data_IF_862972336776
#
_entry.id   IF_862972336776
#
_cell.length_a   1.000
_cell.length_b   1.000
_cell.length_c   1.000
_cell.angle_alpha   90.00
_cell.angle_beta   90.00
_cell.angle_gamma   90.00
#
_symmetry.space_group_name_H-M   'P 1'
#
loop_
_entity.id
_entity.type
_entity.pdbx_description
1 polymer ?
#
# COMPACT_ATOMS: atom_id res chain seq x y z
N UNK A 1 27.76 13.79 -2.11
CA UNK A 1 27.84 12.32 -2.51
C UNK A 1 28.55 11.92 -1.34
N UNK A 2 28.59 10.93 -0.63
CA UNK A 2 29.71 10.14 0.21
C UNK A 2 30.11 9.19 -1.31
N UNK A 3 31.47 8.96 -1.25
CA UNK A 3 32.25 8.01 -2.14
C UNK A 3 31.76 6.34 -1.98
N UNK A 4 32.05 5.94 -2.82
CA UNK A 4 31.61 4.54 -2.36
C UNK A 4 32.18 3.85 -1.65
N UNK A 5 33.83 4.17 -1.58
CA UNK A 5 34.94 4.32 -0.54
C UNK A 5 34.47 4.16 0.64
N UNK A 6 34.09 5.74 1.05
CA UNK A 6 33.48 6.07 2.50
C UNK A 6 32.32 5.41 2.89
N UNK A 7 31.25 5.03 1.76
CA UNK A 7 30.00 4.11 2.33
C UNK A 7 30.68 2.84 2.87
N UNK A 8 31.60 2.03 2.02
CA UNK A 8 32.33 0.68 2.25
C UNK A 8 32.97 0.82 3.51
N UNK A 9 33.56 2.02 3.40
CA UNK A 9 34.29 1.96 5.14
C UNK A 9 33.45 2.25 6.53
N UNK A 10 32.12 3.02 6.25
CA UNK A 10 31.11 3.23 7.36
C UNK A 10 30.44 1.76 7.47
N UNK A 11 29.91 1.31 6.49
CA UNK A 11 29.68 0.08 6.34
C UNK A 11 29.85 -1.35 7.32
N UNK A 12 31.73 -0.91 7.47
CA UNK A 12 32.36 -2.08 7.68
C UNK A 12 32.64 -2.02 9.39
N UNK A 13 32.49 -0.68 9.81
CA UNK A 13 32.34 -0.36 11.40
C UNK A 13 30.56 -0.81 11.69
N UNK A 14 29.52 -0.28 11.13
CA UNK A 14 28.40 -0.91 11.12
C UNK A 14 27.95 -2.08 11.65
N UNK A 15 28.45 -2.90 10.33
CA UNK A 15 28.20 -4.27 10.04
C UNK A 15 29.50 -4.95 11.52
N UNK A 16 30.38 -4.55 11.99
CA UNK A 16 30.87 -5.08 13.09
C UNK A 16 30.01 -4.77 14.55
N UNK A 17 29.63 -3.49 14.67
CA UNK A 17 28.93 -2.93 15.87
C UNK A 17 27.72 -3.87 16.02
N UNK A 18 27.12 -4.46 14.78
CA UNK A 18 25.60 -5.40 14.61
C UNK A 18 26.06 -6.80 15.04
N UNK A 19 27.42 -6.94 14.59
CA UNK A 19 27.74 -8.58 14.64
C UNK A 19 27.83 -8.18 16.37
N UNK A 20 28.27 -7.54 16.68
CA UNK A 20 28.44 -7.80 18.38
C UNK A 20 27.50 -7.53 19.61
N UNK A 21 26.21 -7.41 18.68
CA UNK A 21 25.16 -7.42 18.97
C UNK A 21 24.30 -8.89 18.28
N UNK A 22 24.59 -9.53 17.63
CA UNK A 22 24.19 -11.03 17.31
C UNK A 22 23.56 -10.78 15.87
N UNK A 23 23.64 -9.89 14.92
CA UNK A 23 22.76 -9.10 13.89
C UNK A 23 23.41 -9.51 12.58
N UNK A 24 23.54 -10.11 11.64
CA UNK A 24 23.90 -10.45 10.50
C UNK A 24 23.00 -9.03 9.16
N UNK A 25 24.29 -8.19 9.27
CA UNK A 25 23.33 -6.73 8.45
C UNK A 25 23.79 -7.32 6.86
N UNK A 26 24.43 -8.60 6.08
CA UNK A 26 24.25 -9.00 4.99
C UNK A 26 22.85 -9.61 4.81
N UNK A 27 22.26 -10.47 6.15
CA UNK A 27 21.53 -10.92 5.81
C UNK A 27 19.75 -9.92 5.63
N UNK A 28 19.94 -9.21 6.71
CA UNK A 28 19.36 -8.09 6.72
C UNK A 28 19.21 -7.52 5.36
N UNK A 29 20.51 -6.87 4.54
CA UNK A 29 20.31 -6.31 3.01
C UNK A 29 19.39 -7.07 2.39
N UNK A 30 20.20 -8.49 2.53
CA UNK A 30 19.83 -9.17 0.86
C UNK A 30 17.94 -9.81 1.51
N UNK A 31 17.54 -10.05 2.88
CA UNK A 31 15.81 -9.51 3.44
C UNK A 31 14.98 -8.48 2.28
N UNK A 32 15.60 -7.28 3.30
CA UNK A 32 15.39 -5.82 3.22
C UNK A 32 15.34 -5.74 0.95
N UNK A 33 15.79 -6.11 0.34
CA UNK A 33 15.87 -6.05 -0.68
C UNK A 33 14.81 -7.11 -1.50
N UNK A 34 14.25 -8.36 -1.21
CA UNK A 34 13.70 -9.11 -1.44
C UNK A 34 12.58 -8.60 -0.96
N UNK A 35 11.84 -8.41 0.13
CA UNK A 35 10.23 -8.00 0.31
C UNK A 35 9.88 -7.08 -0.59
N UNK A 36 8.94 -7.02 -1.45
CA UNK A 36 8.40 -6.29 -2.28
C UNK A 36 7.95 -5.16 -1.51
N UNK A 37 7.89 -3.86 -2.23
CA UNK A 37 7.00 -3.01 -1.76
C UNK A 37 5.79 -2.83 -2.74
N UNK A 38 4.92 -2.73 -2.79
CA UNK A 38 3.41 -2.43 -3.82
C UNK A 38 3.51 -0.77 -3.51
N UNK A 39 4.16 -0.29 -4.94
CA UNK A 39 3.12 1.87 -5.06
C UNK A 39 1.84 1.18 -5.55
N UNK A 40 0.96 2.42 -4.97
CA UNK A 40 -0.15 2.43 -5.62
C UNK A 40 0.15 3.46 -6.51
N UNK A 41 -0.54 3.35 -7.73
CA UNK A 41 -0.86 4.14 -9.14
C UNK A 41 -1.28 5.45 -8.44
N UNK A 42 -2.25 5.73 -7.77
CA UNK A 42 -3.12 6.97 -7.35
C UNK A 42 -2.41 8.27 -7.33
N UNK A 43 -1.17 7.98 -7.08
CA UNK A 43 -0.45 9.24 -6.38
C UNK A 43 0.19 10.11 -7.78
N UNK A 44 -0.30 9.28 -8.90
CA UNK A 44 1.05 10.34 -9.80
C UNK A 44 -0.21 10.89 -10.80
N UNK A 45 -1.51 11.03 -10.07
CA UNK A 45 -2.71 12.29 -11.16
C UNK A 45 -3.77 12.57 -9.59
N UNK A 46 -3.71 12.18 -8.72
CA UNK A 46 -4.29 12.58 -7.66
C UNK A 46 -5.67 11.61 -7.49
N UNK A 47 -5.70 10.53 -8.11
CA UNK A 47 -6.94 9.73 -7.76
C UNK A 47 -7.61 9.85 -8.46
N UNK A 48 -7.32 10.49 -10.18
CA UNK A 48 -8.11 11.07 -10.86
C UNK A 48 -8.96 9.69 -12.35
N UNK A 49 -7.86 8.71 -12.09
CA UNK A 49 -8.00 7.90 -13.08
C UNK A 49 -7.93 8.20 -14.85
N UNK A 50 -7.72 7.10 -15.46
CA UNK A 50 -8.41 7.30 -16.79
C UNK A 50 -9.19 7.07 -17.75
N UNK A 51 -10.51 6.48 -17.04
CA UNK A 51 -11.60 6.45 -17.55
C UNK A 51 -12.34 7.30 -18.49
N UNK A 52 -13.00 7.29 -19.41
CA UNK A 52 -13.82 8.12 -20.28
C UNK A 52 -15.34 7.99 -20.16
N UNK A 53 -15.87 9.14 -18.97
CA UNK A 53 -15.32 10.61 -19.49
C UNK A 53 -14.91 11.33 -18.32
N UNK A 54 -14.06 11.88 -19.07
CA UNK A 54 -12.40 12.86 -18.07
C UNK A 54 -13.55 13.68 -17.02
N UNK A 55 -14.48 13.72 -16.95
CA UNK A 55 -15.42 14.57 -15.37
C UNK A 55 -15.18 14.02 -14.17
N UNK A 56 -13.89 13.98 -13.89
CA UNK A 56 -13.80 13.10 -12.63
C UNK A 56 -14.88 13.30 -11.61
N UNK A 57 -15.84 12.45 -11.00
CA UNK A 57 -16.76 13.04 -10.15
C UNK A 57 -16.42 12.82 -8.73
N UNK A 58 -15.86 14.04 -8.21
CA UNK A 58 -15.41 14.04 -6.97
C UNK A 58 -16.48 12.74 -5.68
N UNK A 59 -16.06 11.88 -5.15
CA UNK A 59 -16.43 11.19 -4.38
C UNK A 59 -16.16 10.12 -3.78
N UNK A 60 -16.29 9.40 -2.27
CA UNK A 60 -15.95 8.33 -1.76
C UNK A 60 -15.07 8.24 -0.31
N UNK A 61 -15.32 9.86 0.09
CA UNK A 61 -14.89 10.82 1.55
C UNK A 61 -12.96 10.22 1.34
N UNK A 62 -12.87 10.58 0.43
CA UNK A 62 -11.62 10.31 0.02
C UNK A 62 -10.80 11.80 -0.66
N UNK A 63 -10.02 12.67 -0.34
CA UNK A 63 -9.08 13.94 -0.55
C UNK A 63 -7.74 14.01 -1.15
N UNK A 64 -7.45 14.04 -1.88
CA UNK A 64 -6.14 14.80 -2.39
C UNK A 64 -5.86 16.31 -2.50
N UNK A 65 -5.09 17.04 -1.54
CA UNK A 65 -5.38 18.12 -0.73
C UNK A 65 -3.82 18.98 -1.94
N UNK A 66 -4.22 20.07 -2.47
CA UNK A 66 -2.85 20.65 -2.72
C UNK A 66 -3.37 20.79 -4.11
N UNK A 67 -2.22 21.20 -5.45
CA UNK A 67 -2.30 21.15 -6.80
C UNK A 67 -0.66 21.74 -7.65
N UNK A 68 0.33 20.72 -6.98
CA UNK A 68 1.62 21.12 -7.58
C UNK A 68 1.74 20.67 -8.93
N UNK A 69 2.22 21.31 -9.66
CA UNK A 69 1.56 21.10 -10.91
C UNK A 69 2.61 19.67 -11.88
N UNK A 70 2.47 19.75 -12.74
CA UNK A 70 3.30 18.36 -13.33
C UNK A 70 2.66 16.95 -13.11
N UNK A 71 1.31 16.83 -12.82
CA UNK A 71 0.51 15.29 -12.59
C UNK A 71 0.35 15.13 -13.84
N UNK A 72 0.63 13.50 -14.03
CA UNK A 72 -0.07 12.61 -14.83
C UNK A 72 -1.17 12.64 -15.49
N UNK A 73 -1.53 12.81 -16.47
CA UNK A 73 -2.78 13.40 -17.39
C UNK A 73 -3.35 12.02 -18.05
N UNK A 74 -2.62 10.63 -18.17
CA UNK A 74 -3.09 9.63 -19.24
C UNK A 74 -1.98 8.22 -18.61
N UNK A 75 -2.09 7.50 -19.26
CA UNK A 75 -1.53 5.91 -18.68
C UNK A 75 -0.20 5.95 -19.27
N UNK A 76 0.73 6.64 -20.17
CA UNK A 76 2.00 7.06 -20.79
C UNK A 76 2.52 8.19 -19.76
N UNK A 77 1.98 8.85 -19.01
CA UNK A 77 2.42 10.04 -18.46
C UNK A 77 3.08 9.42 -16.94
N UNK A 78 1.63 8.35 -16.52
CA UNK A 78 1.86 7.77 -15.45
C UNK A 78 3.30 6.84 -15.31
N UNK A 79 3.54 5.89 -16.21
CA UNK A 79 4.34 5.00 -16.93
C UNK A 79 5.74 5.55 -16.77
N UNK A 80 5.77 6.51 -17.25
CA UNK A 80 6.95 8.26 -17.31
C UNK A 80 7.31 8.13 -16.16
N UNK A 81 6.36 8.83 -15.30
CA UNK A 81 6.74 9.10 -14.09
C UNK A 81 7.07 7.69 -13.03
N UNK A 82 6.25 6.74 -13.39
CA UNK A 82 7.12 5.39 -12.53
C UNK A 82 7.96 4.97 -12.77
N UNK A 83 8.37 4.58 -14.17
CA UNK A 83 9.91 4.40 -14.75
C UNK A 83 11.25 5.40 -13.98
N UNK A 84 10.63 6.98 -14.07
CA UNK A 84 11.40 7.41 -13.35
C UNK A 84 11.74 7.01 -11.29
N UNK A 85 10.75 6.86 -10.85
CA UNK A 85 10.49 6.46 -9.79
C UNK A 85 11.35 5.34 -9.26
N UNK A 86 10.83 4.32 -10.17
CA UNK A 86 11.57 2.59 -10.37
C UNK A 86 13.43 3.43 -10.12
N UNK A 87 13.40 4.32 -10.99
CA UNK A 87 15.39 4.22 -11.29
C UNK A 87 16.04 4.48 -9.38
N UNK A 88 14.91 5.12 -8.73
CA UNK A 88 15.48 5.92 -7.56
C UNK A 88 15.38 5.02 -6.66
N UNK A 89 14.57 3.73 -6.31
CA UNK A 89 14.12 3.11 -5.27
C UNK A 89 14.80 1.55 -5.31
N UNK A 90 15.71 1.45 -4.13
CA UNK A 90 16.62 0.36 -3.93
C UNK A 90 15.33 -1.29 -3.60
N UNK A 91 15.69 -2.09 -4.31
CA UNK A 91 14.84 -3.45 -4.16
C UNK A 91 13.79 -3.78 -4.91
N UNK A 92 12.84 -4.67 -4.73
CA UNK A 92 11.75 -5.35 -5.44
C UNK A 92 10.47 -4.35 -5.40
N UNK A 93 10.04 -4.40 -6.41
CA UNK A 93 8.73 -3.38 -6.31
C UNK A 93 7.65 -4.22 -6.39
N UNK A 94 6.73 -3.49 -6.96
CA UNK A 94 4.96 -3.76 -7.21
C UNK A 94 4.45 -2.91 -7.82
N UNK A 95 3.27 -2.77 -8.49
CA UNK A 95 2.54 -1.64 -8.53
C UNK A 95 1.13 -1.79 -8.41
N UNK A 96 -0.02 -1.39 -7.40
CA UNK A 96 -1.41 -1.55 -7.23
C UNK A 96 -1.57 -0.76 -8.32
N UNK A 97 -3.25 -1.33 -8.78
CA UNK A 97 -3.43 -0.73 -9.55
C UNK A 97 -5.35 -0.52 -9.16
N UNK A 98 -5.88 0.52 -9.35
CA UNK A 98 -7.04 1.06 -9.47
C UNK A 98 -8.16 0.22 -11.00
N UNK A 99 -9.00 0.07 -10.79
CA UNK A 99 -9.83 -0.47 -11.84
C UNK A 99 -10.16 0.57 -13.06
N UNK A 100 -10.06 1.87 -12.27
CA UNK A 100 -10.75 3.02 -12.72
C UNK A 100 -9.18 3.71 -13.80
N UNK A 101 -8.48 3.15 -13.96
CA UNK A 101 -6.97 3.33 -15.03
C UNK A 101 -6.87 2.35 -16.07
N UNK A 102 -7.60 1.56 -16.21
CA UNK A 102 -8.60 0.96 -17.19
C UNK A 102 -7.84 2.15 -18.78
N UNK A 103 -7.18 1.37 -19.76
CA UNK A 103 -7.13 1.93 -20.73
C UNK A 103 -7.85 1.72 -22.17
N UNK A 104 -9.47 2.50 -21.99
CA UNK A 104 -9.92 1.78 -22.93
C UNK A 104 -10.48 2.82 -24.20
N UNK A 105 -9.24 3.73 -24.41
CA UNK A 105 -9.24 4.55 -25.79
C UNK A 105 -10.40 5.92 -25.87
N UNK A 106 -10.94 5.50 -26.51
CA UNK A 106 -12.36 6.97 -27.08
C UNK A 106 -13.51 5.96 -26.55
N UNK A 107 -13.19 4.74 -26.46
CA UNK A 107 -14.39 3.44 -25.89
C UNK A 107 -15.03 3.78 -24.34
N UNK A 108 -15.96 3.78 -24.53
CA UNK A 108 -16.95 4.52 -22.74
C UNK A 108 -17.27 2.99 -22.90
N UNK A 109 -16.34 2.47 -21.73
CA UNK A 109 -16.76 0.84 -20.74
C UNK A 109 -16.90 1.56 -19.65
N UNK A 110 -18.20 0.92 -19.10
CA UNK A 110 -18.84 1.17 -17.46
C UNK A 110 -17.86 0.06 -16.89
N UNK A 111 -17.57 0.22 -15.50
CA UNK A 111 -16.92 -0.50 -14.58
C UNK A 111 -17.07 -1.75 -14.63
N UNK A 112 -18.40 -2.31 -14.86
CA UNK A 112 -18.63 -3.98 -14.57
C UNK A 112 -18.54 -4.29 -16.38
N UNK A 113 -17.98 -3.89 -17.05
CA UNK A 113 -17.78 -4.75 -18.09
C UNK A 113 -15.85 -4.12 -18.30
N UNK A 114 -15.38 -4.02 -17.47
CA UNK A 114 -13.96 -3.64 -17.84
C UNK A 114 -13.50 -5.21 -18.00
N UNK A 115 -12.52 -5.63 -18.44
CA UNK A 115 -11.86 -6.85 -18.76
C UNK A 115 -10.44 -6.99 -19.00
N UNK A 116 -10.02 -8.11 -18.88
CA UNK A 116 -8.07 -7.92 -19.17
C UNK A 116 -7.46 -6.75 -19.77
N UNK A 117 -8.11 -6.87 -21.29
CA UNK A 117 -7.67 -6.31 -22.17
C UNK A 117 -7.53 -4.64 -22.00
N UNK A 118 -7.95 -3.88 -21.39
CA UNK A 118 -7.93 -2.67 -20.72
C UNK A 118 -6.85 -2.75 -19.73
N UNK A 119 -6.13 -3.49 -19.59
CA UNK A 119 -4.98 -3.16 -18.62
C UNK A 119 -3.30 -3.66 -19.30
N UNK A 120 -4.00 -3.86 -20.88
CA UNK A 120 -3.28 -4.76 -21.56
C UNK A 120 -1.43 -3.69 -21.77
N UNK A 121 -1.58 -2.65 -21.89
CA UNK A 121 -0.42 -1.73 -21.74
C UNK A 121 -0.04 -1.77 -20.03
N UNK A 122 -0.23 -1.83 -19.33
CA UNK A 122 0.20 -1.62 -17.86
C UNK A 122 0.84 -3.20 -17.73
N UNK A 123 0.27 -4.22 -18.17
CA UNK A 123 0.67 -5.50 -18.15
C UNK A 123 2.03 -5.53 -19.00
N UNK A 124 1.91 -4.98 -20.21
CA UNK A 124 3.25 -5.02 -20.69
C UNK A 124 4.07 -4.01 -20.20
N UNK A 125 3.98 -2.89 -19.78
CA UNK A 125 4.90 -2.06 -19.09
C UNK A 125 5.68 -3.08 -17.88
N UNK A 126 4.51 -4.05 -16.91
CA UNK A 126 4.87 -4.50 -15.70
C UNK A 126 5.86 -5.64 -16.36
N UNK A 127 5.73 -6.17 -17.41
CA UNK A 127 7.02 -7.18 -17.83
C UNK A 127 7.95 -6.83 -18.01
N UNK A 128 8.19 -5.68 -19.02
CA UNK A 128 9.25 -5.19 -19.65
C UNK A 128 9.86 -4.71 -17.89
N UNK A 129 9.08 -4.12 -17.11
CA UNK A 129 10.25 -3.60 -15.56
C UNK A 129 9.87 -4.78 -14.51
N UNK A 130 10.08 -5.98 -15.07
CA UNK A 130 9.88 -7.13 -14.19
C UNK A 130 9.23 -6.90 -12.87
N UNK A 131 7.68 -6.00 -12.74
CA UNK A 131 7.38 -5.55 -11.85
C UNK A 131 5.95 -6.18 -11.75
N UNK A 132 5.77 -6.64 -10.23
CA UNK A 132 4.28 -7.27 -10.66
C UNK A 132 3.09 -6.98 -10.24
N UNK A 133 2.16 -6.87 -10.40
CA UNK A 133 0.70 -6.05 -10.37
C UNK A 133 -0.06 -6.67 -9.51
N UNK A 134 -0.23 -5.25 -8.19
CA UNK A 134 -1.87 -5.80 -7.51
C UNK A 134 -2.70 -4.59 -8.09
N UNK A 135 -4.15 -5.24 -7.43
CA UNK A 135 -5.26 -4.62 -8.17
C UNK A 135 -6.59 -4.09 -7.02
N UNK A 136 -7.55 -2.88 -7.64
CA UNK A 136 -8.25 -2.64 -6.44
C UNK A 136 -9.33 -2.17 -7.54
N UNK A 137 -10.78 -3.13 -7.05
CA UNK A 137 -12.24 -2.67 -7.56
C UNK A 137 -11.79 -1.00 -7.39
N UNK A 138 -12.57 0.17 -8.15
CA UNK A 138 -13.16 1.23 -7.71
C UNK A 138 -14.46 1.31 -7.57
N UNK A 139 -14.73 1.33 -6.23
CA UNK A 139 -16.52 1.84 -5.87
C UNK A 139 -16.37 3.15 -5.36
N UNK A 140 -16.11 4.13 -5.77
CA UNK A 140 -16.44 5.59 -5.50
C UNK A 140 -16.00 6.85 -7.25
N UNK A 141 -16.23 7.52 -6.91
CA UNK A 141 -16.10 8.53 -7.89
C UNK A 141 -16.91 8.08 -9.44
N UNK A 142 -18.74 7.59 -9.04
CA UNK A 142 -19.01 7.12 -9.76
C UNK A 142 -20.55 7.57 -9.80
N UNK A 143 -21.58 7.71 -10.65
CA UNK A 143 -22.94 7.62 -10.45
C UNK A 143 -23.57 6.78 -9.25
N UNK A 144 -23.14 5.45 -9.42
CA UNK A 144 -23.86 4.38 -9.01
C UNK A 144 -23.23 4.53 -6.94
N UNK A 145 -22.39 5.02 -7.18
CA UNK A 145 -21.79 5.44 -5.57
C UNK A 145 -22.33 6.81 -5.20
N UNK A 146 -23.41 7.95 -5.91
CA UNK A 146 -23.72 8.91 -5.37
C UNK A 146 -24.11 9.21 -4.45
N UNK A 147 -25.14 8.50 -3.77
CA UNK A 147 -25.76 8.04 -2.97
C UNK A 147 -25.32 8.16 -1.06
N UNK A 148 -23.58 7.70 -1.22
CA UNK A 148 -23.11 6.88 -0.52
C UNK A 148 -22.99 5.56 -0.03
N UNK A 149 -23.64 4.79 -0.60
CA UNK A 149 -23.86 3.30 -0.90
C UNK A 149 -23.52 2.68 -1.88
N UNK A 150 -22.79 1.99 -2.42
CA UNK A 150 -22.26 0.85 -3.04
C UNK A 150 -22.51 -0.94 -2.99
N UNK A 151 -21.76 -1.47 -2.84
CA UNK A 151 -22.09 -3.03 -2.15
C UNK A 151 -23.22 -3.27 -1.00
N UNK A 152 -23.14 -2.37 -0.13
CA UNK A 152 -24.36 -1.86 0.42
C UNK A 152 -25.51 -1.31 0.33
N UNK A 153 -25.72 -0.53 -1.16
CA UNK A 153 -27.10 0.10 -1.14
C UNK A 153 -28.27 -0.67 -1.05
N UNK A 154 -29.15 0.28 -0.82
CA UNK A 154 -30.99 -0.90 -0.92
C UNK A 154 -31.38 -0.83 -1.64
N UNK A 155 -30.96 -0.03 -2.90
CA UNK A 155 -30.82 -0.67 -4.28
C UNK A 155 -30.55 -1.43 -5.13
N UNK A 156 -31.10 -2.70 -5.34
CA UNK A 156 -30.66 -3.73 -5.70
C UNK A 156 -29.97 -3.51 -7.10
N UNK A 157 -30.29 -2.97 -7.86
CA UNK A 157 -29.12 -2.38 -9.46
C UNK A 157 -28.31 -1.57 -8.63
N UNK A 158 -27.93 -0.91 -8.26
CA UNK A 158 -26.91 -0.73 -7.63
C UNK A 158 -25.81 -1.56 -6.89
N UNK A 159 -26.54 -2.51 -6.22
CA UNK A 159 -25.55 -3.77 -5.43
C UNK A 159 -25.13 -4.63 -6.73
N UNK A 160 -26.22 -4.51 -7.68
CA UNK A 160 -26.10 -5.87 -8.87
C UNK A 160 -24.70 -5.41 -9.80
N UNK A 161 -24.51 -3.96 -9.85
CA UNK A 161 -23.51 -3.03 -10.89
C UNK A 161 -22.53 -3.30 -10.44
N UNK A 162 -22.28 -3.33 -8.58
CA UNK A 162 -20.72 -3.19 -8.62
C UNK A 162 -20.54 -4.35 -7.89
N UNK A 163 -21.28 -5.50 -8.00
CA UNK A 163 -21.26 -6.99 -7.70
C UNK A 163 -20.19 -7.30 -8.94
N UNK A 164 -20.85 -7.14 -10.05
CA UNK A 164 -20.48 -7.38 -11.10
C UNK A 164 -18.66 -6.94 -11.27
N UNK A 165 -18.81 -5.53 -11.15
CA UNK A 165 -17.38 -4.98 -10.65
C UNK A 165 -16.61 -6.21 -10.10
N UNK A 166 -17.09 -6.01 -8.82
CA UNK A 166 -15.92 -6.90 -7.96
C UNK A 166 -15.61 -8.04 -9.03
N UNK A 167 -16.80 -8.84 -9.61
CA UNK A 167 -16.17 -9.87 -10.16
C UNK A 167 -15.25 -9.73 -11.36
N UNK A 168 -15.33 -8.71 -12.30
CA UNK A 168 -14.77 -8.25 -13.09
C UNK A 168 -13.26 -8.33 -12.98
N UNK A 169 -12.90 -7.14 -11.74
CA UNK A 169 -11.69 -7.07 -11.43
C UNK A 169 -11.11 -8.42 -10.86
N UNK A 170 -11.49 -9.53 -10.10
CA UNK A 170 -11.17 -10.33 -9.70
C UNK A 170 -10.37 -11.37 -11.01
N UNK A 171 -10.69 -10.99 -12.11
CA UNK A 171 -10.65 -11.79 -13.45
C UNK A 171 -9.42 -11.40 -14.12
N UNK A 172 -9.60 -9.90 -14.02
CA UNK A 172 -8.16 -8.75 -14.29
C UNK A 172 -6.98 -9.43 -13.57
N UNK A 173 -7.59 -8.84 -12.32
CA UNK A 173 -5.61 -9.76 -11.23
C UNK A 173 -5.27 -10.89 -11.70
N UNK A 174 -6.34 -12.25 -11.89
CA UNK A 174 -6.06 -13.35 -12.17
C UNK A 174 -5.30 -13.30 -13.52
N UNK A 175 -5.46 -12.83 -14.70
CA UNK A 175 -5.12 -12.42 -15.56
C UNK A 175 -3.54 -12.15 -15.31
N UNK A 176 -3.44 -10.70 -14.63
CA UNK A 176 -2.22 -10.44 -14.22
C UNK A 176 -0.96 -11.38 -13.56
N UNK A 177 -1.78 -11.87 -12.67
CA UNK A 177 -0.89 -13.12 -11.86
C UNK A 177 -0.51 -14.29 -12.86
N UNK A 178 -1.45 -14.80 -13.99
CA UNK A 178 -1.17 -15.49 -15.01
C UNK A 178 0.39 -14.93 -16.02
N UNK A 179 0.70 -13.50 -16.53
CA UNK A 179 1.15 -13.36 -17.13
C UNK A 179 2.40 -12.91 -16.71
N UNK A 180 2.23 -12.47 -15.42
CA UNK A 180 3.99 -11.92 -14.51
C UNK A 180 4.20 -13.04 -13.21
N UNK A 181 3.92 -14.36 -13.33
CA UNK A 181 4.03 -15.52 -12.35
C UNK A 181 3.97 -14.94 -11.27
N UNK A 182 3.41 -14.16 -10.16
CA UNK A 182 3.47 -13.59 -9.79
C UNK A 182 1.73 -13.58 -8.62
N UNK A 183 1.37 -14.14 -7.80
CA UNK A 183 -0.50 -13.53 -7.27
C UNK A 183 -0.26 -12.12 -7.37
N UNK A 184 -1.50 -12.04 -7.99
CA UNK A 184 -1.98 -10.67 -7.63
C UNK A 184 -2.59 -10.39 -6.42
N UNK A 185 -2.52 -9.24 -5.47
CA UNK A 185 -3.33 -8.94 -4.22
C UNK A 185 -4.84 -8.21 -4.99
N UNK A 186 -5.69 -8.81 -4.75
CA UNK A 186 -6.96 -7.56 -4.81
C UNK A 186 -7.67 -7.00 -3.60
N UNK A 187 -7.14 -5.40 -3.67
CA UNK A 187 -7.63 -4.85 -2.12
C UNK A 187 -9.25 -4.92 -2.69
N UNK A 188 -10.48 -5.11 -1.79
CA UNK A 188 -11.60 -4.33 -1.69
C UNK A 188 -11.73 -3.55 -0.61
N UNK A 189 -11.72 -2.02 -0.82
CA UNK A 189 -12.23 -1.36 0.04
C UNK A 189 -13.89 -0.58 -0.60
N UNK A 190 -14.34 0.17 -0.05
CA UNK A 190 -16.08 0.98 -0.07
C UNK A 190 -16.12 1.69 0.41
N UNK A 191 -16.13 2.98 0.27
CA UNK A 191 -16.80 4.35 0.95
C UNK A 191 -18.17 4.69 1.81
N UNK A 192 -18.48 3.10 1.64
CA UNK A 192 -20.27 3.02 2.43
C UNK A 192 -20.56 3.40 3.47
N UNK A 193 -21.27 4.70 4.04
CA UNK A 193 -21.50 4.41 5.20
C UNK A 193 -22.73 5.91 5.02
N UNK A 194 -22.50 6.67 6.23
CA UNK A 194 -23.28 7.50 6.21
C UNK A 194 -22.65 8.38 7.29
N UNK A 195 -22.89 10.21 6.80
CA UNK A 195 -22.43 11.62 7.27
C UNK A 195 -22.98 12.02 9.12
N UNK A 196 -24.08 11.22 9.15
CA UNK A 196 -24.84 11.28 10.43
C UNK A 196 -25.33 10.43 11.00
N UNK A 197 -25.91 10.33 12.03
CA UNK A 197 -26.58 9.03 12.69
C UNK A 197 -27.38 7.60 12.47
N UNK A 198 -26.87 6.93 11.82
CA UNK A 198 -28.07 6.01 11.01
C UNK A 198 -28.93 5.40 12.09
N UNK A 199 -30.24 5.14 11.26
CA UNK A 199 -30.91 4.40 12.37
C UNK A 199 -30.92 2.91 12.77
N UNK A 200 -29.91 2.39 11.38
CA UNK A 200 -29.49 1.34 11.35
C UNK A 200 -28.40 1.04 10.72
N UNK A 201 -27.91 0.26 10.98
CA UNK A 201 -26.31 -0.35 11.27
C UNK A 201 -26.25 -1.68 10.60
N UNK A 202 -27.64 -2.21 11.38
CA UNK A 202 -27.71 -4.23 10.45
C UNK A 202 -27.81 -3.94 9.42
N UNK A 203 -28.99 -3.16 8.44
CA UNK A 203 -29.48 -3.86 7.06
C UNK A 203 -27.83 -3.60 5.82
N UNK A 204 -27.58 -2.71 6.21
CA UNK A 204 -26.27 -2.34 5.31
C UNK A 204 -25.29 -3.74 5.58
N UNK A 205 -24.70 -3.54 6.69
CA UNK A 205 -24.06 -4.96 6.86
C UNK A 205 -24.41 -6.26 6.22
N UNK A 206 -25.62 -6.44 6.50
CA UNK A 206 -26.19 -7.94 6.03
C UNK A 206 -26.14 -8.10 4.16
N UNK A 207 -26.04 -6.67 3.80
CA UNK A 207 -26.64 -6.46 2.34
C UNK A 207 -24.67 -6.15 2.05
N UNK A 208 -23.76 -6.00 2.48
CA UNK A 208 -22.55 -6.06 2.05
C UNK A 208 -22.30 -7.34 2.52
N UNK A 209 -21.91 -7.85 3.24
CA UNK A 209 -21.80 -9.60 3.55
C UNK A 209 -22.50 -10.26 2.13
N UNK A 210 -23.30 -10.04 2.41
CA UNK A 210 -23.93 -10.63 0.65
C UNK A 210 -23.71 -10.34 -0.04
N UNK A 211 -23.38 -9.39 -0.41
CA UNK A 211 -22.64 -8.56 -1.94
C UNK A 211 -21.45 -9.11 -2.20
N UNK A 212 -20.48 -8.88 -1.28
CA UNK A 212 -19.06 -10.25 -1.19
C UNK A 212 -19.14 -11.53 -1.13
N UNK A 213 -20.01 -12.44 -0.32
CA UNK A 213 -20.25 -13.90 -0.56
C UNK A 213 -20.80 -13.67 -2.60
N UNK A 214 -21.18 -12.72 -2.87
CA UNK A 214 -21.88 -12.83 -4.09
C UNK A 214 -20.66 -13.13 -5.16
N UNK A 215 -19.38 -12.18 -4.77
CA UNK A 215 -18.53 -11.92 -5.47
C UNK A 215 -17.58 -12.65 -5.08
N UNK A 216 -17.05 -13.64 -4.18
CA UNK A 216 -16.12 -15.00 -3.83
C UNK A 216 -16.85 -16.27 -3.85
N UNK A 217 -18.13 -15.86 -4.41
CA UNK A 217 -18.85 -17.34 -4.83
C UNK A 217 -18.32 -17.67 -6.18
N UNK A 218 -17.96 -16.70 -7.00
CA UNK A 218 -17.16 -17.15 -8.59
C UNK A 218 -15.74 -17.91 -8.34
N UNK A 219 -16.14 -19.24 -8.81
CA UNK A 219 -14.96 -19.84 -8.44
C UNK A 219 -14.11 -20.23 -9.60
N UNK A 220 -14.67 -19.38 -11.01
CA UNK A 220 -14.03 -19.61 -12.20
C UNK A 220 -12.45 -18.88 -11.74
N UNK A 221 -12.51 -17.60 -11.08
CA UNK A 221 -10.89 -17.54 -10.50
C UNK A 221 -10.52 -18.30 -9.50
N UNK A 222 -8.94 -18.64 -9.59
CA UNK A 222 -8.13 -19.15 -9.21
C UNK A 222 -7.52 -17.84 -7.65
N UNK A 223 -8.24 -18.77 -6.49
CA UNK A 223 -7.48 -17.76 -5.23
C UNK A 223 -6.23 -17.88 -5.07
N UNK A 224 -5.39 -18.32 -5.96
CA UNK A 224 -3.80 -19.10 -5.38
C UNK A 224 -3.12 -17.84 -6.22
N UNK A 225 -3.82 -17.11 -7.68
CA UNK A 225 -3.43 -16.20 -8.41
C UNK A 225 -3.80 -14.55 -7.98
N UNK A 226 -5.49 -15.07 -8.14
CA UNK A 226 -6.02 -13.57 -7.07
C UNK A 226 -6.26 -13.69 -5.83
N UNK A 227 -5.31 -13.03 -5.14
CA UNK A 227 -5.82 -13.21 -3.63
C UNK A 227 -6.40 -12.17 -3.14
N UNK A 228 -7.93 -12.41 -2.65
CA UNK A 228 -8.58 -11.39 -2.57
C UNK A 228 -8.57 -10.63 -0.90
N UNK A 229 -8.58 -9.34 -0.53
CA UNK A 229 -8.38 -8.74 0.72
C UNK A 229 -9.18 -7.81 0.55
N UNK A 230 -9.95 -7.57 2.00
CA UNK A 230 -11.03 -6.67 2.84
C UNK A 230 -10.56 -5.69 3.19
N UNK A 231 -10.78 -4.41 3.06
CA UNK A 231 -10.01 -3.09 3.71
C UNK A 231 -11.22 -2.40 4.59
N UNK A 232 -11.21 -2.27 6.13
CA UNK A 232 -11.57 -1.50 6.98
C UNK A 232 -11.54 -0.31 6.76
N UNK A 233 -12.32 0.76 7.29
CA UNK A 233 -12.10 1.98 7.28
C UNK A 233 -12.99 2.62 8.71
N UNK A 234 -12.96 4.06 9.57
CA UNK A 234 -12.83 4.06 10.55
C UNK A 234 -14.61 5.05 10.30
N UNK A 235 -13.43 5.95 9.40
CA UNK A 235 -14.81 7.45 8.99
C UNK A 235 -14.01 7.84 7.26
N UNK A 236 -14.89 8.42 6.80
CA UNK A 236 -14.53 9.33 5.57
C UNK A 236 -14.95 10.51 5.63
N UNK A 237 -14.88 11.30 4.57
CA UNK A 237 -15.52 12.59 4.57
C UNK A 237 -16.57 12.54 4.16
N UNK A 238 -17.63 12.97 4.75
CA UNK A 238 -18.90 12.32 4.00
C UNK A 238 -19.40 11.18 4.68
N UNK A 239 -18.87 10.06 5.31
CA UNK A 239 -19.16 9.14 5.98
C UNK A 239 -18.71 8.98 7.69
N UNK A 240 -18.49 10.16 8.05
CA UNK A 240 -18.20 10.43 9.46
C UNK A 240 -18.52 9.59 10.50
N UNK A 241 -20.23 9.54 10.52
CA UNK A 241 -20.72 8.65 11.42
C UNK A 241 -20.56 7.68 11.72
N UNK A 242 -20.52 6.63 10.46
CA UNK A 242 -20.96 5.85 10.05
C UNK A 242 -20.11 5.34 9.07
N UNK A 243 -19.44 3.98 8.81
CA UNK A 243 -18.97 3.44 8.14
C UNK A 243 -19.56 2.08 7.96
N UNK A 244 -19.81 1.03 6.67
CA UNK A 244 -20.58 -0.04 6.61
C UNK A 244 -19.44 -1.14 7.17
N UNK A 245 -18.32 -1.07 6.19
CA UNK A 245 -17.26 -1.78 6.47
C UNK A 245 -16.38 -1.54 7.41
N UNK A 246 -16.65 -1.65 8.72
CA UNK A 246 -15.59 -1.64 10.14
C UNK A 246 -14.73 -2.17 10.08
N UNK A 247 -13.85 -2.32 11.36
CA UNK A 247 -12.55 -2.92 11.36
C UNK A 247 -13.19 -4.18 11.71
N UNK A 248 -14.24 -4.46 12.97
CA UNK A 248 -14.58 -5.64 13.06
C UNK A 248 -15.68 -6.61 12.08
N UNK A 249 -15.99 -5.81 11.23
CA UNK A 249 -16.89 -6.28 10.32
C UNK A 249 -15.44 -7.10 9.32
N UNK A 250 -14.88 -6.26 8.85
CA UNK A 250 -13.67 -6.91 7.66
C UNK A 250 -12.81 -8.42 8.60
N UNK A 251 -12.39 -7.84 9.75
CA UNK A 251 -11.83 -8.64 10.36
C UNK A 251 -12.09 -10.59 10.90
N UNK A 252 -13.82 -10.41 11.11
CA UNK A 252 -14.92 -11.29 11.21
C UNK A 252 -15.22 -11.94 9.64
N UNK A 253 -15.17 -10.98 9.22
CA UNK A 253 -15.65 -11.84 7.66
C UNK A 253 -14.40 -12.54 6.55
N UNK A 254 -13.17 -11.69 6.65
CA UNK A 254 -11.88 -12.24 6.27
C UNK A 254 -11.49 -13.48 7.15
N UNK A 255 -12.04 -13.41 8.13
CA UNK A 255 -10.94 -14.96 8.94
C UNK A 255 -12.39 -15.85 8.76
N UNK A 256 -13.67 -15.52 9.09
CA UNK A 256 -14.81 -16.76 8.63
C UNK A 256 -14.91 -17.40 7.38
N UNK A 257 -14.18 -16.39 6.05
CA UNK A 257 -13.40 -16.65 4.40
C UNK A 257 -12.39 -16.62 4.13
N UNK A 258 -11.72 -16.84 4.97
CA UNK A 258 -10.15 -17.69 4.59
C UNK A 258 -9.58 -16.59 3.64
N UNK A 259 -10.36 -15.04 3.14
CA UNK A 259 -9.49 -13.97 3.13
C UNK A 259 -8.31 -13.11 3.70
N UNK A 260 -7.48 -12.18 3.19
CA UNK A 260 -6.77 -11.17 3.64
C UNK A 260 -7.52 -10.26 4.20
N UNK A 261 -6.88 -9.96 5.43
CA UNK A 261 -7.23 -8.71 6.04
C UNK A 261 -6.35 -7.63 5.51
N UNK A 262 -6.84 -6.84 4.95
CA UNK A 262 -6.31 -5.42 4.69
C UNK A 262 -6.04 -4.25 6.25
N UNK A 263 -4.90 -3.94 6.69
CA UNK A 263 -4.68 -2.70 7.62
C UNK A 263 -3.96 -1.73 7.27
N UNK A 264 -4.63 -0.60 7.46
CA UNK A 264 -4.27 0.92 6.55
C UNK A 264 -3.68 1.41 7.97
N UNK A 265 -2.96 2.13 7.73
CA UNK A 265 -1.82 3.25 8.97
C UNK A 265 -2.97 4.21 9.12
N UNK A 266 -3.59 4.97 8.29
CA UNK A 266 -4.61 5.94 8.91
C UNK A 266 -5.90 5.52 8.63
N UNK A 267 -6.38 4.40 8.87
CA UNK A 267 -8.18 4.18 9.09
C UNK A 267 -8.37 3.63 10.70
N UNK A 268 -7.86 4.12 11.13
CA UNK A 268 -7.76 3.86 12.60
C UNK A 268 -8.30 5.11 13.63
N UNK A 269 -8.60 4.79 14.94
CA UNK A 269 -9.03 5.86 16.23
C UNK A 269 -8.05 6.19 16.21
N UNK A 270 -7.96 7.59 16.95
CA UNK A 270 -6.81 8.36 17.54
C UNK A 270 -5.97 7.20 18.63
N UNK A 271 -4.69 7.43 18.06
CA UNK A 271 -3.67 6.66 18.85
C UNK A 271 -3.80 5.12 19.17
N UNK A 272 -4.67 4.48 18.12
CA UNK A 272 -4.90 3.11 17.68
C UNK A 272 -3.11 3.04 16.94
N UNK A 273 -2.93 1.95 17.35
CA UNK A 273 -1.76 1.01 17.05
C UNK A 273 -2.16 0.44 15.76
N UNK A 274 -1.40 0.11 14.93
CA UNK A 274 -1.70 -1.43 13.85
C UNK A 274 -0.72 -2.09 14.09
N UNK A 275 0.37 -1.50 14.82
CA UNK A 275 1.37 -2.50 15.09
C UNK A 275 1.14 -3.52 16.14
N UNK A 276 0.42 -2.87 17.07
CA UNK A 276 -0.40 -4.06 17.93
C UNK A 276 -1.51 -5.04 17.41
N UNK A 277 -1.62 -5.02 16.57
CA UNK A 277 -3.08 -5.72 15.53
C UNK A 277 -2.38 -7.01 14.96
N UNK A 278 -0.80 -6.79 14.61
CA UNK A 278 -0.07 -7.50 13.95
C UNK A 278 -0.23 -8.84 14.40
N UNK A 279 0.32 -9.17 15.69
CA UNK A 279 0.31 -10.22 16.01
C UNK A 279 -1.23 -10.90 16.81
N UNK A 280 -1.69 -9.67 17.16
CA UNK A 280 -3.27 -10.21 17.54
C UNK A 280 -3.60 -11.03 16.30
N UNK A 281 -4.14 -10.83 15.00
CA UNK A 281 -4.58 -11.01 13.53
C UNK A 281 -4.28 -12.37 13.05
N UNK A 282 -2.35 -12.30 13.54
CA UNK A 282 -1.70 -13.39 13.09
C UNK A 282 -1.43 -14.65 13.44
N UNK A 283 -2.41 -14.79 14.69
CA UNK A 283 -2.97 -15.59 15.56
C UNK A 283 -3.84 -16.50 14.31
N UNK A 284 -4.61 -16.12 13.93
CA UNK A 284 -5.65 -16.16 13.21
C UNK A 284 -6.00 -16.05 11.44
N UNK A 285 -5.64 -15.02 11.28
CA UNK A 285 -5.39 -15.19 9.63
C UNK A 285 -3.81 -15.42 9.38
N UNK A 286 -4.35 -16.39 7.91
CA UNK A 286 -3.03 -16.77 7.20
C UNK A 286 -1.86 -15.57 6.98
N UNK A 287 -2.37 -14.23 6.38
CA UNK A 287 -1.37 -13.44 5.54
C UNK A 287 -2.51 -11.95 5.92
N UNK A 288 -1.44 -10.89 6.45
CA UNK A 288 -2.02 -9.68 6.38
C UNK A 288 -1.92 -9.01 4.73
N UNK A 289 -2.09 -7.97 4.17
CA UNK A 289 -2.23 -6.78 3.65
C UNK A 289 -1.60 -5.71 4.40
N UNK A 290 -1.02 -5.09 4.35
CA UNK A 290 -0.50 -3.31 4.84
C UNK A 290 -0.48 -2.10 4.15
N UNK A 291 -1.47 -1.42 4.33
CA UNK A 291 -1.20 -0.07 3.34
C UNK A 291 -0.15 0.78 4.69
N UNK A 292 1.05 1.22 4.12
CA UNK A 292 1.62 2.03 4.53
C UNK A 292 1.09 3.47 3.94
N UNK A 293 0.57 4.18 5.33
CA UNK A 293 -0.06 5.26 4.74
C UNK A 293 0.66 6.53 6.17
N UNK A 294 0.04 7.56 6.10
CA UNK A 294 0.54 8.68 7.60
C UNK A 294 -0.73 9.27 7.33
N UNK A 295 -1.54 9.42 9.11
CA UNK A 295 -2.84 10.20 9.21
C UNK A 295 -2.68 11.69 9.52
N UNK A 296 -2.66 12.20 9.56
CA UNK A 296 -2.64 13.66 9.99
C UNK A 296 -4.25 14.14 10.45
N UNK A 297 -4.51 13.47 11.99
CA UNK A 297 -5.54 13.86 12.36
C UNK A 297 -7.15 13.20 12.05
N UNK A 298 -7.03 12.88 10.23
CA UNK A 298 -7.88 12.41 9.92
C UNK A 298 -7.12 11.13 8.72
N UNK A 299 -7.70 10.22 7.96
CA UNK A 299 -7.45 9.33 7.35
C UNK A 299 -7.05 10.39 6.01
N UNK A 300 -5.37 11.27 6.29
CA UNK A 300 -5.89 12.39 5.06
C UNK A 300 -3.99 11.93 3.87
N UNK A 301 -4.12 11.21 3.75
CA UNK A 301 -3.15 9.99 2.98
C UNK A 301 -1.87 10.85 2.88
N UNK A 302 -1.14 11.10 3.83
CA UNK A 302 -0.12 11.90 3.64
C UNK A 302 1.44 11.00 3.42
N UNK A 303 2.44 11.18 2.90
CA UNK A 303 3.74 10.52 2.27
C UNK A 303 4.22 9.89 3.87
N UNK A 304 4.18 8.51 3.66
CA UNK A 304 4.95 7.92 4.73
C UNK A 304 6.80 8.44 4.87
N UNK A 305 6.55 8.82 6.29
CA UNK A 305 8.31 8.93 6.72
C UNK A 305 8.80 7.68 7.50
N UNK A 306 10.32 7.81 8.02
CA UNK A 306 10.43 7.06 9.33
C UNK A 306 9.77 7.19 10.33
N UNK A 307 8.86 7.69 10.88
CA UNK A 307 8.44 7.87 11.81
C UNK A 307 8.10 6.49 12.98
N UNK A 308 7.53 6.34 14.15
CA UNK A 308 7.38 5.54 14.82
C UNK A 308 6.31 4.49 14.08
N UNK A 309 5.65 4.94 13.97
CA UNK A 309 4.27 3.72 13.28
C UNK A 309 4.77 3.12 12.86
N UNK A 310 5.35 3.70 11.51
CA UNK A 310 5.77 2.55 10.49
C UNK A 310 6.96 1.70 11.21
N UNK A 311 7.90 2.63 11.59
CA UNK A 311 8.56 1.80 12.20
C UNK A 311 8.30 0.39 13.31
N UNK A 312 7.14 0.75 14.17
CA UNK A 312 6.98 0.15 15.35
C UNK A 312 5.68 -1.54 14.18
N UNK A 313 5.13 -0.98 13.31
CA UNK A 313 4.89 -2.04 12.98
C UNK A 313 5.16 -2.61 12.13
N UNK A 314 6.90 -2.28 11.31
CA UNK A 314 7.61 -3.91 10.73
C UNK A 314 8.74 -4.23 11.34
N UNK A 315 8.88 -3.58 12.44
CA UNK A 315 9.72 -4.01 13.80
C UNK A 315 8.46 -5.37 14.19
N UNK A 316 7.36 -5.08 14.67
CA UNK A 316 6.17 -6.55 14.71
C UNK A 316 6.59 -7.49 13.94
N UNK A 317 6.72 -7.03 12.59
CA UNK A 317 7.04 -8.10 11.74
C UNK A 317 8.26 -9.10 11.65
N UNK A 318 9.28 -8.27 11.94
CA UNK A 318 10.46 -8.83 11.78
C UNK A 318 10.70 -9.49 13.39
N UNK A 319 9.86 -9.34 14.42
CA UNK A 319 9.87 -9.77 15.63
C UNK A 319 9.42 -10.97 15.78
N UNK A 320 8.01 -10.93 14.92
CA UNK A 320 7.05 -12.06 14.89
C UNK A 320 7.69 -13.48 13.77
N UNK A 321 9.32 -13.00 13.06
CA UNK A 321 9.53 -13.31 11.89
C UNK A 321 8.34 -14.02 10.73
N UNK A 322 7.54 -12.62 10.87
CA UNK A 322 6.09 -12.84 9.61
C UNK A 322 6.23 -12.43 8.15
N UNK A 323 7.60 -12.21 7.46
CA UNK A 323 7.69 -11.49 6.69
C UNK A 323 6.95 -12.29 5.29
N UNK A 324 6.79 -13.71 5.33
CA UNK A 324 6.09 -14.31 4.23
C UNK A 324 4.79 -14.21 4.49
N UNK A 325 4.09 -13.58 5.95
CA UNK A 325 2.84 -13.20 5.90
C UNK A 325 2.45 -12.71 5.74
N UNK A 326 2.86 -11.61 4.99
CA UNK A 326 2.74 -10.05 4.58
C UNK A 326 2.67 -9.60 3.40
N UNK A 327 1.66 -8.76 2.63
CA UNK A 327 1.64 -7.82 2.12
C UNK A 327 1.97 -6.43 2.17
N UNK A 328 3.25 -5.92 1.71
CA UNK A 328 4.04 -4.52 1.80
C UNK A 328 2.79 -3.71 1.31
N UNK A 329 2.26 -3.04 0.74
CA UNK A 329 1.74 -2.06 -0.04
C UNK A 329 1.61 -0.30 0.61
N UNK A 330 2.10 0.83 -0.33
CA UNK A 330 1.68 2.00 0.03
C UNK A 330 0.38 2.52 -0.37
N UNK A 331 -0.29 3.36 0.71
CA UNK A 331 -1.01 4.08 -0.04
C UNK A 331 -1.24 5.44 0.85
N UNK A 332 -1.28 6.64 -0.06
CA UNK A 332 -1.27 7.92 0.41
C UNK A 332 -1.10 9.16 -1.20
N UNK A 333 -1.87 10.19 -1.00
CA UNK A 333 -1.86 10.83 -2.15
C UNK A 333 -1.38 12.26 -2.01
N UNK A 334 -0.37 12.86 -1.66
CA UNK A 334 -0.05 14.26 -1.26
C UNK A 334 -0.16 14.97 -3.06
N UNK A 335 -0.87 15.39 -3.02
CA UNK A 335 -0.88 16.53 -4.21
C UNK A 335 -0.60 17.68 -3.75
N UNK A 336 0.32 18.17 -2.81
CA UNK A 336 1.19 19.38 -2.35
C UNK A 336 2.15 19.65 -2.90
N UNK A 337 3.24 18.37 -3.24
CA UNK A 337 4.36 18.45 -3.69
C UNK A 337 4.71 17.60 -4.89
N UNK A 338 5.89 17.93 -5.21
CA UNK A 338 6.10 17.06 -6.50
C UNK A 338 5.66 15.36 -6.07
N UNK A 339 5.09 14.61 -7.22
CA UNK A 339 4.89 13.25 -6.76
C UNK A 339 5.47 11.84 -7.06
N UNK A 340 6.40 12.60 -7.75
CA UNK A 340 7.95 11.15 -7.97
C UNK A 340 9.03 11.74 -6.58
N UNK A 341 8.85 12.95 -5.85
CA UNK A 341 9.46 13.02 -4.54
C UNK A 341 8.34 12.04 -3.32
N UNK A 342 7.24 12.57 -3.95
CA UNK A 342 6.11 12.06 -2.62
C UNK A 342 6.36 10.59 -2.98
N UNK A 343 6.56 9.16 -3.93
CA UNK A 343 6.99 8.00 -4.45
C UNK A 343 7.99 7.78 -3.72
N UNK A 344 9.04 8.38 -3.93
CA UNK A 344 10.56 7.86 -3.87
C UNK A 344 10.82 8.20 -2.09
N UNK A 345 10.29 8.97 -1.55
CA UNK A 345 10.48 9.38 0.34
C UNK A 345 9.37 8.50 0.85
N UNK A 346 8.49 8.03 0.33
CA UNK A 346 7.39 7.10 1.02
C UNK A 346 7.87 5.82 0.90
N UNK A 347 8.27 5.39 -0.18
CA UNK A 347 8.55 3.99 -0.89
C UNK A 347 9.91 3.70 -0.39
N UNK A 348 10.91 4.81 0.42
CA UNK A 348 12.14 4.42 1.06
C UNK A 348 12.12 4.72 2.36
N UNK A 349 11.09 5.49 2.96
CA UNK A 349 11.09 5.22 4.52
C UNK A 349 10.45 4.05 4.78
N UNK A 350 9.48 3.79 3.85
CA UNK A 350 8.99 2.16 4.11
C UNK A 350 10.33 1.15 3.98
N UNK A 351 10.88 1.10 2.87
CA UNK A 351 12.14 0.02 3.09
C UNK A 351 13.28 0.48 4.04
N UNK A 352 13.47 1.37 4.53
CA UNK A 352 14.25 2.08 5.47
C UNK A 352 13.08 1.24 7.03
N UNK A 353 12.00 1.05 7.44
CA UNK A 353 11.51 0.34 8.41
C UNK A 353 11.72 -1.16 8.10
N UNK A 354 11.53 -1.60 7.25
CA UNK A 354 11.76 -2.75 6.65
C UNK A 354 13.13 -3.44 7.02
N UNK A 355 14.34 -2.84 7.05
CA UNK A 355 15.88 -2.72 7.09
C UNK A 355 16.01 -3.10 8.62
N UNK A 356 15.65 -1.90 8.98
CA UNK A 356 15.56 -1.14 10.55
C UNK A 356 14.74 -2.71 11.31
N UNK A 357 13.77 -3.16 11.35
CA UNK A 357 13.31 -4.37 11.36
C UNK A 357 14.10 -5.42 11.77
N UNK A 358 14.68 -5.60 10.57
CA UNK A 358 15.64 -6.84 10.18
C UNK A 358 16.84 -6.58 10.49
N UNK A 359 17.44 -5.33 11.38
CA UNK A 359 18.62 -4.95 12.26
C UNK A 359 18.30 -5.06 13.55
N UNK A 360 16.94 -5.36 14.42
CA UNK A 360 16.49 -5.25 15.28
C UNK A 360 16.89 -6.53 16.05
N UNK A 361 18.05 -6.62 17.25
CA UNK A 361 18.40 -7.46 18.02
C UNK A 361 17.38 -8.32 18.50
N UNK A 362 16.16 -8.89 17.80
CA UNK A 362 15.26 -9.39 18.72
C UNK A 362 15.09 -10.55 19.44
N UNK A 363 16.02 -11.02 19.49
CA UNK A 363 16.81 -12.33 20.45
C UNK A 363 17.08 -12.13 21.82
N UNK A 364 18.02 -10.95 21.54
CA UNK A 364 18.66 -10.27 22.77
C UNK A 364 17.60 -9.28 23.79
N UNK A 365 16.72 -9.10 23.08
CA UNK A 365 15.47 -8.02 24.00
C UNK A 365 14.38 -8.91 24.35
N UNK A 366 14.17 -9.94 23.63
CA UNK A 366 13.36 -11.16 23.76
C UNK A 366 13.67 -11.83 25.23
N UNK A 367 15.04 -12.09 24.74
CA UNK A 367 15.65 -13.02 26.29
C UNK A 367 15.75 -12.22 27.19
N UNK A 368 16.16 -10.65 27.50
CA UNK A 368 15.77 -10.09 28.51
C UNK A 368 14.54 -9.81 29.09
N UNK A 369 13.48 -9.74 28.07
CA UNK A 369 12.13 -9.57 28.26
C UNK A 369 11.43 -10.92 29.35
N UNK A 370 11.61 -11.99 28.62
CA UNK A 370 11.38 -13.86 29.34
C UNK A 370 11.93 -13.72 30.60
N UNK A 371 12.97 -12.95 31.05
CA UNK A 371 13.89 -13.17 32.18
C UNK A 371 12.44 -11.74 32.98
N UNK A 372 12.51 -11.49 33.11
CA UNK A 372 11.36 -9.92 33.84
C UNK A 372 12.28 -9.01 33.54
N UNK A 373 13.37 -9.01 32.79
CA UNK A 373 14.68 -7.70 32.78
C UNK A 373 14.15 -6.92 32.42
N UNK A 374 13.16 -6.24 32.81
CA UNK A 374 11.97 -4.88 32.14
C UNK A 374 13.30 -3.74 31.85
N UNK A 375 13.93 -3.27 32.77
CA UNK A 375 15.17 -1.88 32.62
C UNK A 375 15.83 -2.65 31.25
N UNK A 376 16.53 -3.77 31.65
CA UNK A 376 17.26 -4.26 30.19
C UNK A 376 17.00 -4.51 29.01
N UNK A 377 15.46 -5.04 28.98
CA UNK A 377 14.53 -4.41 27.83
C UNK A 377 14.55 -3.65 27.14
N UNK A 378 14.02 -2.69 28.10
CA UNK A 378 13.89 -1.29 27.13
C UNK A 378 14.99 -0.89 26.74
N UNK A 379 16.26 -0.53 28.30
CA UNK A 379 17.70 -0.27 27.48
C UNK A 379 18.16 -0.49 26.56
N UNK A 380 17.98 -1.82 25.98
CA UNK A 380 18.37 -2.20 24.42
C UNK A 380 17.34 -2.13 23.57
N UNK A 381 16.24 -1.76 24.01
CA UNK A 381 15.23 -0.86 22.77
C UNK A 381 15.56 0.05 22.26
N UNK A 382 15.97 1.08 23.27
CA UNK A 382 16.61 2.47 23.07
C UNK A 382 17.60 2.14 22.75
N UNK A 383 18.38 1.58 22.83
CA UNK A 383 19.95 1.52 22.03
C UNK A 383 19.62 1.46 20.60
N UNK A 384 19.03 0.31 20.24
CA UNK A 384 18.73 0.11 18.49
C UNK A 384 18.54 1.58 17.94
N UNK A 385 17.58 2.61 18.31
CA UNK A 385 17.26 3.70 18.20
C UNK A 385 18.79 4.56 17.24
N UNK A 386 19.87 4.27 18.12
CA UNK A 386 21.14 5.13 17.88
C UNK A 386 21.90 3.95 17.46
N UNK A 387 21.68 2.85 16.95
CA UNK A 387 22.49 2.12 16.05
C UNK A 387 23.18 2.65 14.76
N UNK A 388 24.19 2.26 14.33
CA UNK A 388 24.45 3.01 12.60
C UNK A 388 23.51 2.22 11.95
N UNK A 389 22.19 2.07 11.68
CA UNK A 389 21.26 1.88 11.01
C UNK A 389 21.32 2.20 9.24
N UNK A 390 21.54 4.03 9.57
CA UNK A 390 21.92 4.59 8.32
C UNK A 390 23.69 4.62 7.28
N UNK A 391 24.60 3.93 7.93
CA UNK A 391 25.67 3.23 6.97
C UNK A 391 25.41 1.82 6.47
N UNK A 392 24.34 0.85 7.09
CA UNK A 392 23.54 -0.39 6.22
C UNK A 392 22.85 -0.15 5.02
N UNK A 393 21.50 0.95 5.31
CA UNK A 393 21.15 1.91 4.15
C UNK A 393 21.88 1.99 3.21
N UNK A 394 23.06 3.09 3.31
CA UNK A 394 23.69 3.79 2.57
C UNK A 394 24.61 2.36 1.87
N UNK A 395 24.97 1.18 2.32
CA UNK A 395 25.77 0.26 1.17
C UNK A 395 24.44 -0.21 0.80
N UNK A 396 23.36 -0.56 1.34
CA UNK A 396 22.15 -1.27 0.58
C UNK A 396 21.95 -0.62 -0.86
N UNK A 397 21.71 1.10 -0.72
CA UNK A 397 21.61 2.15 -1.61
C UNK A 397 22.21 1.71 -3.10
N UNK A 398 23.76 1.71 -2.11
CA UNK A 398 25.12 1.28 -3.32
C UNK A 398 25.00 0.20 -4.12
N UNK A 399 24.56 -1.10 -3.23
CA UNK A 399 24.28 -2.35 -3.99
C UNK A 399 23.44 -2.48 -5.27
N UNK A 400 22.54 -1.40 -4.62
CA UNK A 400 21.36 -1.16 -5.73
C UNK A 400 21.70 -0.33 -6.94
N UNK A 401 22.37 0.55 -6.99
CA UNK A 401 23.29 1.33 -7.96
C UNK A 401 22.16 2.92 -7.85
N UNK A 402 21.78 3.15 -6.73
CA UNK A 402 20.82 4.26 -5.98
C UNK A 402 21.59 5.14 -5.48
N UNK A 403 21.10 6.40 -5.46
CA UNK A 403 21.67 7.17 -4.25
C UNK A 403 21.19 6.84 -2.78
N UNK A 404 21.82 7.41 -2.17
CA UNK A 404 22.08 6.53 -0.52
C UNK A 404 21.52 7.87 0.05
N UNK A 405 21.61 9.02 0.00
CA UNK A 405 20.89 10.32 0.75
C UNK A 405 19.93 11.15 -0.53
N UNK A 406 20.13 12.36 -0.42
CA UNK A 406 19.16 13.01 -1.00
C UNK A 406 19.87 13.58 -2.25
N UNK A 407 20.49 12.83 -2.38
CA UNK A 407 21.01 13.05 -4.37
C UNK A 407 20.16 12.95 -4.97
N UNK A 408 19.01 11.90 -4.84
CA UNK A 408 17.86 11.69 -5.79
C UNK A 408 17.29 13.18 -6.18
N UNK A 409 16.98 13.88 -5.08
CA UNK A 409 16.67 15.36 -5.38
C UNK A 409 17.06 16.02 -6.71
N UNK A 410 18.27 15.66 -7.40
CA UNK A 410 18.47 16.36 -8.11
C UNK A 410 18.42 15.45 -9.71
N UNK A 411 17.78 14.40 -9.62
CA UNK A 411 17.14 13.40 -10.79
C UNK A 411 15.89 14.03 -10.86
N UNK A 412 15.05 14.04 -9.77
CA UNK A 412 13.45 14.76 -9.62
C UNK A 412 13.60 16.38 -10.25
N UNK A 413 14.46 16.96 -9.65
CA UNK A 413 14.38 18.58 -10.16
C UNK A 413 14.39 18.61 -11.57
N UNK A 414 15.34 17.73 -11.98
CA UNK A 414 15.85 17.54 -13.53
C UNK A 414 14.67 17.00 -14.04
N UNK A 415 14.22 15.80 -13.96
CA UNK A 415 12.95 15.58 -14.69
C UNK A 415 11.74 16.28 -14.58
N UNK A 416 11.61 17.11 -13.35
CA UNK A 416 10.69 18.20 -13.02
C UNK A 416 10.53 19.23 -14.16
N UNK A 417 11.99 20.00 -14.31
CA UNK A 417 12.08 20.88 -15.02
C UNK A 417 11.89 20.25 -16.66
N UNK A 418 12.45 19.02 -17.53
CA UNK A 418 12.45 18.19 -18.95
C UNK A 418 11.41 17.93 -18.92
N UNK A 419 10.17 17.33 -17.93
CA UNK A 419 9.16 16.53 -18.36
C UNK A 419 7.87 17.15 -17.49
N UNK A 420 7.82 17.51 -16.27
CA UNK A 420 6.41 17.66 -15.98
C UNK A 420 6.07 18.84 -15.41
N UNK A 421 6.75 19.72 -15.39
CA UNK A 421 6.67 21.42 -15.41
C UNK A 421 6.08 21.44 -16.64
N UNK A 422 6.57 21.14 -18.09
CA UNK A 422 5.76 20.68 -19.17
C UNK A 422 3.98 20.26 -19.24
N UNK A 423 3.70 19.64 -19.11
CA UNK A 423 2.36 19.13 -18.48
C UNK A 423 1.06 20.57 -17.64
N UNK A 424 0.86 20.83 -18.44
CA UNK A 424 0.05 22.23 -18.42
C UNK A 424 -1.48 22.14 -17.64
#
# INVERSE_FOLDING_TARGET
MPSSKSISAAYSLARQRYADLGVDTEAAIRAALRIPVSLHCWQADDVRGLETPKDGIAGGGIMSTGGYPGRARNGDEMRADLDQVLKLLPGKQRLNLHAFYAETGDQHVDRDELEPQHFARWLGWAKSRRVGLDFNPTYFAHEHANSGYTLSSADPAVRKFWIRHGKACRHIAESFAQNLGSPSVINHWIPDGAKDCPADRFGPRERLAAAYDAIFADKSVNRKLCVDAVEGKLFGLGSEEYVVGSQEFYSNYALSRGLVLCLDLGHYHPTESVADKVSSHLAFHEKLLLHTSRPIRWDSDHVVILDDAVRNLLLEIARGDAWDRVYVALDFFDASINRIAAYVTGTRATRQAILCGLLDPSAAIQAADAAGKGHERLALMELTRSLPWGAVWDELCRREDVPAGADWLADVARYERDVTSKRA
#
